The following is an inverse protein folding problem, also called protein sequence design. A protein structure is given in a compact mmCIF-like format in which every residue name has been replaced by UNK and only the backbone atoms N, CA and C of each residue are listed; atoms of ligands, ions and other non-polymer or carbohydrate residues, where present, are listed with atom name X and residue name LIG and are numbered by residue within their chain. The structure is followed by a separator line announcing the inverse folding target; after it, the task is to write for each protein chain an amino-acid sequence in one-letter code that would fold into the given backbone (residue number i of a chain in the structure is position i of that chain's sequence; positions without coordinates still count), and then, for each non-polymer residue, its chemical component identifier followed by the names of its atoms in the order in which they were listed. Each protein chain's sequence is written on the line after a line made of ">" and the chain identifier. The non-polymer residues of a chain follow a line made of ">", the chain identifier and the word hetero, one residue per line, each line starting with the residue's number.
data_IF_015926514129
#
_entry.id   IF_015926514129
#
_cell.length_a   1.000
_cell.length_b   1.000
_cell.length_c   1.000
_cell.angle_alpha   90.00
_cell.angle_beta   90.00
_cell.angle_gamma   90.00
#
_symmetry.space_group_name_H-M   'P 1'
#
loop_
_entity.id
_entity.type
_entity.pdbx_description
1 polymer ?
#
# COMPACT_ATOMS: atom_id res chain seq x y z
N UNK A 1 -2.66 1.81 -28.21
CA UNK A 1 -2.73 0.66 -28.26
C UNK A 1 -4.19 0.10 -27.28
N UNK A 2 -5.05 -0.58 -28.16
CA UNK A 2 -6.24 -1.64 -27.01
C UNK A 2 -6.12 -2.89 -26.99
N UNK A 3 -6.35 -3.35 -26.34
CA UNK A 3 -6.71 -4.99 -26.10
C UNK A 3 -7.92 -5.57 -25.81
N UNK A 4 -8.54 -6.31 -26.43
CA UNK A 4 -9.92 -6.28 -25.76
C UNK A 4 -10.00 -7.76 -26.55
N UNK A 5 -10.82 -8.69 -25.78
CA UNK A 5 -11.57 -10.25 -26.02
C UNK A 5 -12.68 -10.40 -25.26
N UNK A 6 -13.13 -11.23 -26.05
CA UNK A 6 -14.68 -11.39 -25.82
C UNK A 6 -14.68 -12.16 -24.50
N UNK A 7 -13.85 -13.19 -24.52
CA UNK A 7 -13.53 -14.06 -23.48
C UNK A 7 -12.19 -13.71 -22.48
N UNK A 8 -10.73 -14.77 -22.38
CA UNK A 8 -9.79 -14.45 -21.25
C UNK A 8 -9.10 -13.56 -22.24
N UNK A 9 -7.99 -12.67 -21.31
CA UNK A 9 -6.41 -12.25 -21.51
C UNK A 9 -5.73 -12.82 -20.99
N UNK A 10 -4.52 -13.73 -21.48
CA UNK A 10 -3.71 -14.29 -20.63
C UNK A 10 -2.42 -14.28 -21.03
N UNK A 11 -1.80 -13.15 -19.82
CA UNK A 11 -0.39 -13.04 -20.02
C UNK A 11 0.40 -13.77 -19.37
N UNK A 12 1.80 -14.50 -19.80
CA UNK A 12 2.40 -14.76 -19.52
C UNK A 12 4.14 -14.89 -19.58
N UNK A 13 4.98 -14.78 -18.80
CA UNK A 13 6.53 -14.45 -18.99
C UNK A 13 7.38 -15.27 -18.27
N UNK A 14 8.35 -15.61 -19.16
CA UNK A 14 9.52 -16.57 -18.53
C UNK A 14 10.48 -15.83 -17.05
N UNK A 15 10.42 -14.39 -16.99
CA UNK A 15 10.89 -13.76 -16.09
C UNK A 15 10.69 -12.66 -15.59
N UNK A 16 10.12 -11.49 -16.05
CA UNK A 16 9.36 -10.22 -15.42
C UNK A 16 8.52 -9.80 -16.57
N UNK A 17 7.66 -9.57 -15.53
CA UNK A 17 6.55 -8.32 -16.54
C UNK A 17 6.45 -6.78 -15.63
N UNK A 18 7.18 -5.95 -16.25
CA UNK A 18 7.21 -4.24 -15.73
C UNK A 18 5.95 -3.20 -16.46
N UNK A 19 5.14 -3.62 -15.35
CA UNK A 19 4.39 -2.20 -16.30
C UNK A 19 4.70 -0.84 -15.32
N UNK A 20 4.99 0.36 -16.31
CA UNK A 20 5.13 1.45 -16.16
C UNK A 20 4.00 2.68 -16.47
N UNK A 21 3.69 3.52 -15.66
CA UNK A 21 2.47 4.37 -16.36
C UNK A 21 2.05 6.06 -15.96
N UNK A 22 2.36 6.62 -17.03
CA UNK A 22 2.82 8.23 -16.45
C UNK A 22 1.83 9.19 -16.12
N UNK A 23 0.24 8.64 -15.67
CA UNK A 23 -0.87 8.87 -15.13
C UNK A 23 -1.58 7.86 -14.16
N UNK A 24 -2.01 6.34 -14.68
CA UNK A 24 -3.02 5.68 -14.02
C UNK A 24 -3.07 4.40 -13.99
N UNK A 25 -3.47 3.46 -13.11
CA UNK A 25 -3.84 1.97 -13.08
C UNK A 25 -4.68 2.31 -12.34
N UNK A 26 -5.92 1.50 -13.45
CA UNK A 26 -7.67 1.54 -12.90
C UNK A 26 -7.40 -0.23 -13.46
N UNK A 27 -8.16 -0.62 -12.60
CA UNK A 27 -8.89 -2.36 -12.34
C UNK A 27 -9.44 -2.09 -12.05
N UNK A 28 -10.81 -3.31 -12.62
CA UNK A 28 -11.87 -3.41 -11.88
C UNK A 28 -13.05 -4.95 -12.12
N UNK A 29 -13.28 -5.35 -11.57
CA UNK A 29 -13.93 -6.81 -11.85
C UNK A 29 -15.10 -6.52 -11.18
N UNK A 30 -16.43 -7.23 -12.32
CA UNK A 30 -17.64 -7.20 -11.84
C UNK A 30 -18.13 -8.23 -11.36
N UNK A 31 -17.64 -9.00 -11.33
CA UNK A 31 -18.22 -10.80 -10.76
C UNK A 31 -16.82 -11.25 -9.82
N UNK A 32 -15.65 -12.10 -10.18
CA UNK A 32 -15.06 -12.64 -10.04
C UNK A 32 -13.82 -12.42 -8.79
N UNK A 33 -13.95 -11.11 -8.58
CA UNK A 33 -12.94 -10.32 -8.02
C UNK A 33 -11.57 -10.45 -8.52
N UNK A 34 -10.64 -9.99 -7.30
CA UNK A 34 -9.41 -9.46 -7.70
C UNK A 34 -8.43 -10.62 -6.70
N UNK A 35 -7.69 -11.28 -7.29
CA UNK A 35 -6.11 -12.04 -6.71
C UNK A 35 -5.56 -11.66 -7.16
N UNK A 36 -4.16 -11.74 -5.74
CA UNK A 36 -2.57 -11.37 -6.06
C UNK A 36 -1.67 -12.23 -5.13
N UNK A 37 -1.05 -13.29 -6.04
CA UNK A 37 -0.34 -13.90 -4.91
C UNK A 37 0.85 -13.83 -5.42
N UNK A 38 1.99 -14.08 -4.27
CA UNK A 38 3.26 -14.46 -4.77
C UNK A 38 3.77 -15.60 -4.35
N UNK A 39 4.11 -16.46 -5.02
CA UNK A 39 4.88 -18.34 -4.11
C UNK A 39 5.93 -18.12 -3.83
N UNK A 40 6.47 -16.80 -3.77
CA UNK A 40 8.23 -16.45 -3.37
C UNK A 40 8.31 -15.24 -3.52
N UNK A 41 8.99 -14.56 -2.31
CA UNK A 41 9.47 -12.77 -2.43
C UNK A 41 8.44 -12.03 -1.80
N UNK A 42 8.75 -10.80 -1.27
CA UNK A 42 8.38 -9.67 -1.08
C UNK A 42 6.80 -9.59 -1.68
N UNK A 43 5.53 -8.96 -1.06
CA UNK A 43 4.50 -8.22 -2.21
C UNK A 43 4.64 -7.16 -1.37
N UNK A 44 4.78 -6.00 -2.36
CA UNK A 44 5.34 -4.39 -1.83
C UNK A 44 3.48 -3.55 -2.57
N UNK A 45 3.39 -2.79 -1.57
CA UNK A 45 2.00 -1.85 -2.31
C UNK A 45 2.28 -0.65 -1.37
N UNK A 46 2.74 0.71 -2.25
CA UNK A 46 2.87 1.90 -1.80
C UNK A 46 2.41 3.15 -2.31
N UNK A 47 2.17 4.13 -1.67
CA UNK A 47 1.31 5.68 -2.66
C UNK A 47 2.19 6.02 -1.14
N UNK A 48 3.17 6.56 -2.80
CA UNK A 48 4.38 7.64 -2.11
C UNK A 48 4.10 9.21 -1.80
N UNK A 49 3.30 9.06 -2.77
CA UNK A 49 3.00 11.16 -2.16
C UNK A 49 0.84 11.26 -1.92
N UNK A 50 0.59 10.20 -1.58
CA UNK A 50 -0.82 10.49 -1.59
C UNK A 50 -1.51 9.54 -0.71
N UNK A 51 -2.40 9.20 -0.06
CA UNK A 51 -3.35 8.46 0.61
C UNK A 51 -3.80 6.52 -0.27
N UNK A 52 -3.03 5.60 0.80
CA UNK A 52 -3.84 4.03 0.66
C UNK A 52 -5.04 3.81 1.02
N UNK A 53 -6.02 3.47 0.49
CA UNK A 53 -7.54 3.13 0.89
C UNK A 53 -7.76 1.50 0.64
N UNK A 54 -8.39 0.84 1.75
CA UNK A 54 -8.68 -0.43 1.71
C UNK A 54 -10.28 -0.22 2.29
N UNK A 55 -11.33 -0.73 1.57
CA UNK A 55 -12.29 -1.05 2.32
C UNK A 55 -13.28 -1.77 1.25
N UNK A 56 -13.68 -2.72 1.88
CA UNK A 56 -14.47 -4.09 2.00
C UNK A 56 -16.02 -3.76 2.60
N UNK A 57 -17.31 -4.44 2.06
CA UNK A 57 -18.07 -3.98 2.50
C UNK A 57 -18.42 -5.30 3.34
N UNK A 58 -18.06 -6.66 3.64
CA UNK A 58 -17.92 -7.42 4.10
C UNK A 58 -16.53 -7.28 5.32
N UNK A 59 -15.77 -8.18 5.60
CA UNK A 59 -14.91 -8.39 6.44
C UNK A 59 -13.41 -8.13 5.77
N UNK A 60 -12.75 -7.09 6.24
CA UNK A 60 -11.64 -6.91 6.31
C UNK A 60 -10.70 -7.81 7.07
N UNK A 61 -9.54 -8.65 6.70
CA UNK A 61 -8.70 -9.77 7.17
C UNK A 61 -7.30 -9.11 6.67
N UNK A 62 -6.31 -9.25 7.88
CA UNK A 62 -5.02 -9.01 7.63
C UNK A 62 -4.78 -9.77 8.84
N UNK A 63 -3.46 -10.78 8.23
CA UNK A 63 -2.67 -12.00 9.41
C UNK A 63 -1.46 -12.20 8.39
N UNK A 64 -1.16 -12.21 9.78
CA UNK A 64 0.88 -12.75 9.62
C UNK A 64 0.50 -14.44 10.28
N UNK A 65 0.68 -15.29 9.57
CA UNK A 65 0.67 -16.84 9.74
C UNK A 65 2.04 -17.17 10.20
N UNK A 66 2.93 -16.95 10.17
CA UNK A 66 4.38 -17.03 10.99
C UNK A 66 4.98 -16.12 11.77
N UNK A 67 4.80 -14.61 11.52
CA UNK A 67 4.96 -13.38 11.84
C UNK A 67 4.60 -12.50 12.47
N UNK A 68 4.29 -11.32 12.43
CA UNK A 68 4.65 -10.42 13.22
C UNK A 68 3.36 -9.10 12.24
N UNK A 69 2.10 -8.65 12.65
CA UNK A 69 1.42 -7.09 12.01
C UNK A 69 2.20 -6.18 12.93
N UNK A 70 2.39 -5.46 11.88
CA UNK A 70 3.58 -4.04 12.58
C UNK A 70 2.26 -2.52 11.41
N UNK A 71 1.70 -2.04 12.62
CA UNK A 71 1.27 -0.72 12.26
C UNK A 71 1.61 0.31 12.83
N UNK A 72 2.26 1.56 11.94
CA UNK A 72 3.01 2.33 12.15
C UNK A 72 2.81 3.76 12.16
N UNK A 73 2.21 4.83 12.25
CA UNK A 73 1.67 5.74 12.02
C UNK A 73 2.75 7.39 12.53
N UNK A 74 3.09 8.50 11.58
CA UNK A 74 3.59 9.48 12.36
C UNK A 74 2.75 10.39 12.96
N UNK A 75 1.82 10.78 12.91
CA UNK A 75 0.49 11.49 13.30
C UNK A 75 -0.55 10.81 14.73
N UNK A 76 -1.07 9.77 13.87
CA UNK A 76 -2.00 8.61 14.87
C UNK A 76 -2.43 7.36 14.87
N UNK A 77 -2.79 6.75 15.10
CA UNK A 77 -3.67 5.72 15.03
C UNK A 77 -4.83 5.63 15.53
N UNK A 78 -6.10 5.13 15.02
CA UNK A 78 -7.24 5.18 15.49
C UNK A 78 -7.82 3.59 14.82
N UNK A 79 -8.40 3.36 15.96
CA UNK A 79 -9.57 2.30 15.82
C UNK A 79 -10.48 1.97 16.36
N UNK A 80 -11.44 2.32 15.62
CA UNK A 80 -13.14 2.25 15.88
C UNK A 80 -14.07 1.46 15.73
N UNK A 81 -14.73 0.96 16.43
CA UNK A 81 -16.23 0.12 16.33
C UNK A 81 -17.45 0.29 17.40
N UNK A 82 -18.46 0.63 16.74
CA UNK A 82 -19.68 1.02 17.71
C UNK A 82 -19.95 1.74 18.52
N UNK A 83 -19.06 3.01 18.14
CA UNK A 83 -19.20 4.14 18.89
C UNK A 83 -17.98 3.97 20.01
N UNK A 84 -16.97 2.94 20.02
CA UNK A 84 -16.14 2.54 21.15
C UNK A 84 -14.60 3.22 20.36
N UNK A 85 -13.67 3.34 20.63
CA UNK A 85 -12.25 3.56 19.82
C UNK A 85 -11.37 3.15 20.55
N UNK A 86 -10.18 3.12 20.48
CA UNK A 86 -8.46 2.93 20.37
C UNK A 86 -7.46 3.88 20.00
N UNK A 87 -7.62 5.26 20.71
CA UNK A 87 -6.39 6.21 19.69
C UNK A 87 -4.87 6.12 20.57
N UNK A 88 -4.29 6.09 19.55
CA UNK A 88 -2.60 6.57 19.66
C UNK A 88 -2.27 7.98 18.60
N UNK A 89 -1.82 8.90 19.81
CA UNK A 89 -1.26 9.96 19.31
C UNK A 89 -0.83 10.98 20.22
N UNK A 90 0.37 11.42 19.78
CA UNK A 90 1.08 12.28 20.21
C UNK A 90 1.81 11.42 21.83
N UNK A 91 1.86 10.10 21.74
CA UNK A 91 2.37 9.44 23.14
C UNK A 91 1.60 9.03 23.93
N UNK A 92 0.10 9.71 23.46
CA UNK A 92 -1.00 9.18 24.45
C UNK A 92 -1.66 8.05 24.17
N UNK A 93 -2.43 6.83 24.80
CA UNK A 93 -3.29 5.83 24.62
C UNK A 93 -4.49 6.20 25.16
N UNK A 94 -5.50 6.44 24.14
CA UNK A 94 -6.85 6.44 25.03
C UNK A 94 -7.59 5.03 24.34
N UNK A 95 -8.39 4.64 25.32
CA UNK A 95 -9.54 3.56 25.60
C UNK A 95 -10.69 4.22 25.31
N UNK A 96 -11.71 4.54 24.97
CA UNK A 96 -13.15 4.92 25.06
C UNK A 96 -13.95 4.18 24.78
N UNK A 97 -15.38 3.99 25.39
CA UNK A 97 -16.60 3.51 24.27
C UNK A 97 -17.61 4.18 26.21
N UNK A 98 -19.10 3.98 25.36
CA UNK A 98 -20.28 4.13 25.53
C UNK A 98 -20.55 3.23 26.52
N UNK A 99 -19.91 1.96 26.32
CA UNK A 99 -20.49 0.60 27.43
C UNK A 99 -19.63 0.13 28.44
N UNK A 100 -19.35 -0.89 29.02
CA UNK A 100 -18.37 -1.13 29.56
C UNK A 100 -16.72 -1.52 28.90
N UNK A 101 -16.09 -1.22 29.27
CA UNK A 101 -14.39 -1.54 29.50
C UNK A 101 -14.26 -2.99 30.20
N UNK A 102 -14.41 -4.34 29.90
CA UNK A 102 -13.54 -5.37 30.23
C UNK A 102 -11.94 -5.61 30.37
N UNK A 103 -10.93 -5.57 31.31
CA UNK A 103 -10.12 -5.64 31.24
C UNK A 103 -9.77 -7.05 32.53
N UNK A 104 -9.61 -7.95 31.73
CA UNK A 104 -9.00 -9.54 32.40
C UNK A 104 -7.90 -9.86 31.87
N UNK A 105 -7.11 -9.95 33.53
CA UNK A 105 -5.26 -10.02 33.79
C UNK A 105 -5.14 -10.59 35.05
N UNK A 106 -4.33 -11.68 34.94
CA UNK A 106 -3.83 -11.80 36.41
C UNK A 106 -2.84 -11.21 37.22
N UNK A 107 -2.82 -10.08 36.51
CA UNK A 107 -2.45 -9.26 37.00
C UNK A 107 -2.11 -7.72 36.09
N UNK A 108 -2.10 -6.68 36.51
CA UNK A 108 -2.30 -4.90 35.94
C UNK A 108 -1.06 -4.17 36.93
N UNK A 109 0.34 -4.12 36.38
CA UNK A 109 0.90 -3.27 36.58
C UNK A 109 0.98 -1.85 35.81
N UNK A 110 0.83 -0.43 36.96
CA UNK A 110 1.44 0.39 36.29
C UNK A 110 2.24 1.55 36.59
N UNK A 111 3.56 1.08 35.93
CA UNK A 111 4.83 1.40 36.26
C UNK A 111 5.54 3.18 35.96
N UNK A 112 4.95 3.86 35.96
CA UNK A 112 4.90 4.75 34.89
C UNK A 112 4.92 4.50 33.29
N UNK A 113 5.69 6.05 33.15
CA UNK A 113 5.66 6.67 31.35
C UNK A 113 7.51 5.39 30.90
N UNK A 114 6.77 4.76 29.72
CA UNK A 114 7.74 4.36 28.73
C UNK A 114 7.52 5.16 27.26
N UNK A 115 8.69 4.87 26.49
CA UNK A 115 8.61 5.00 24.85
C UNK A 115 9.38 4.08 24.12
N UNK A 116 9.03 3.53 23.34
CA UNK A 116 9.73 2.87 22.27
C UNK A 116 9.90 4.20 20.57
N UNK A 117 10.43 4.23 20.61
CA UNK A 117 11.10 4.84 19.23
C UNK A 117 11.01 3.89 17.68
N UNK A 118 9.59 3.53 17.28
CA UNK A 118 9.87 3.08 16.06
C UNK A 118 10.30 3.85 14.84
N UNK A 119 11.17 3.14 14.44
CA UNK A 119 11.83 4.11 13.06
C UNK A 119 10.70 4.60 11.89
N UNK A 120 11.36 5.76 11.52
CA UNK A 120 10.72 6.03 10.37
C UNK A 120 9.98 5.54 9.03
N UNK A 121 9.18 4.93 8.41
CA UNK A 121 8.68 4.49 7.11
C UNK A 121 9.44 5.69 6.09
N UNK A 122 9.98 4.95 6.15
CA UNK A 122 11.15 5.90 4.40
C UNK A 122 10.41 5.35 3.21
N UNK A 123 9.46 5.93 2.72
CA UNK A 123 9.09 5.41 1.35
C UNK A 123 10.48 5.91 -0.08
N UNK A 124 11.00 4.42 -0.27
CA UNK A 124 12.05 5.11 -1.68
C UNK A 124 11.70 6.07 -2.30
N UNK A 125 12.26 7.37 -2.71
CA UNK A 125 11.77 8.32 -3.79
C UNK A 125 12.00 7.56 -5.32
N UNK A 126 11.25 7.59 -5.77
CA UNK A 126 11.38 6.96 -7.34
C UNK A 126 11.55 8.41 -7.82
N UNK A 127 13.16 8.08 -8.35
CA UNK A 127 13.70 9.44 -9.39
C UNK A 127 13.40 9.12 -11.03
N UNK A 128 12.49 9.51 -11.75
CA UNK A 128 11.69 9.42 -13.53
C UNK A 128 13.07 9.46 -14.09
N UNK A 129 13.71 8.63 -14.02
CA UNK A 129 14.67 8.58 -15.04
C UNK A 129 14.09 7.97 -16.33
N UNK A 130 12.37 7.55 -16.68
CA UNK A 130 11.90 7.35 -17.46
C UNK A 130 11.51 8.43 -18.42
N UNK A 131 11.39 9.87 -18.40
CA UNK A 131 11.17 10.86 -18.89
C UNK A 131 12.68 11.06 -19.56
N UNK A 132 13.81 10.62 -18.57
CA UNK A 132 15.02 10.97 -19.93
C UNK A 132 15.45 10.25 -20.64
N UNK A 133 15.03 9.18 -20.73
CA UNK A 133 15.21 8.11 -21.51
C UNK A 133 14.23 8.66 -22.90
N UNK A 134 13.57 9.44 -23.43
CA UNK A 134 12.35 10.11 -24.04
C UNK A 134 13.58 11.42 -25.04
N UNK A 135 14.50 11.68 -24.29
CA UNK A 135 15.30 13.28 -24.76
C UNK A 135 16.66 12.63 -25.46
N UNK A 136 17.42 11.93 -24.73
CA UNK A 136 18.20 11.21 -25.39
C UNK A 136 18.12 10.69 -27.14
N UNK A 137 16.83 9.83 -27.24
CA UNK A 137 16.81 9.06 -28.57
C UNK A 137 16.25 10.08 -29.82
N UNK A 138 15.91 11.14 -29.09
CA UNK A 138 14.80 12.28 -30.25
C UNK A 138 16.54 13.03 -30.64
N UNK A 139 18.13 13.02 -29.73
CA UNK A 139 18.78 13.91 -29.65
C UNK A 139 20.19 13.19 -30.62
N UNK A 140 20.16 11.94 -30.56
CA UNK A 140 20.88 10.81 -31.04
C UNK A 140 20.64 10.77 -32.66
N UNK A 141 19.53 11.31 -32.89
CA UNK A 141 18.96 10.24 -34.35
C UNK A 141 18.71 11.94 -35.36
N UNK A 142 19.84 12.80 -34.85
CA UNK A 142 20.04 13.90 -35.96
C UNK A 142 20.62 12.97 -37.59
N UNK A 143 19.56 13.04 -38.36
CA UNK A 143 19.57 13.16 -39.66
C UNK A 143 18.18 13.97 -40.05
N UNK A 144 19.12 15.02 -40.37
CA UNK A 144 19.06 15.81 -41.34
C UNK A 144 18.34 15.47 -42.90
N UNK A 145 17.43 14.77 -43.40
CA UNK A 145 17.69 15.35 -44.38
C UNK A 145 15.79 16.40 -45.27
N UNK A 146 16.34 17.42 -45.56
CA UNK A 146 15.16 18.35 -46.59
C UNK A 146 15.28 17.20 -47.63
N UNK A 147 13.99 16.82 -48.58
CA UNK A 147 13.32 17.42 -49.52
C UNK A 147 12.18 17.31 -49.97
N UNK A 148 11.73 18.22 -50.33
CA UNK A 148 10.65 19.22 -51.51
C UNK A 148 9.39 18.21 -51.01
#
# INVERSE_FOLDING_TARGET
>A
LSVTSGEDINLATGKSLIATLSEKLSMFVQRAGIKLFAAQGKVEVQAQSDNMELTAEKDLKVTATEGKVHLSAADGILLASGGGYVRIKGGDIEIHGPGKVDLKGAQHQFAGPTSLDAPPVELPEFEDKTCAARSKSASENGDGLLER
#
